data_IF_759591802820
#
_entry.id   IF_759591802820
#
_cell.length_a   1.000
_cell.length_b   1.000
_cell.length_c   1.000
_cell.angle_alpha   90.00
_cell.angle_beta   90.00
_cell.angle_gamma   90.00
#
_symmetry.space_group_name_H-M   'P 1'
#
loop_
_entity.id
_entity.type
_entity.pdbx_description
1 polymer ?
#
# COMPACT_ATOMS: atom_id res chain seq x y z
N UNK A 1 44.58 -20.97 -18.51
CA UNK A 1 44.96 -19.69 -17.94
C UNK A 1 43.68 -18.47 -18.19
N UNK A 2 43.43 -18.71 -19.10
CA UNK A 2 42.25 -17.32 -19.69
C UNK A 2 40.82 -17.16 -18.64
N UNK A 3 40.39 -18.62 -18.47
CA UNK A 3 39.09 -18.49 -18.10
C UNK A 3 39.36 -18.02 -16.51
N UNK A 4 40.56 -18.08 -15.59
CA UNK A 4 40.94 -17.41 -14.41
C UNK A 4 40.92 -15.75 -14.32
N UNK A 5 41.26 -15.60 -15.11
CA UNK A 5 41.24 -14.10 -15.95
C UNK A 5 39.95 -13.65 -16.42
N UNK A 6 39.15 -14.16 -16.64
CA UNK A 6 37.68 -13.74 -17.25
C UNK A 6 36.74 -13.92 -15.92
N UNK A 7 37.43 -14.56 -15.50
CA UNK A 7 36.60 -14.66 -13.86
C UNK A 7 36.89 -13.73 -13.19
N UNK A 8 38.13 -13.23 -12.89
CA UNK A 8 38.24 -11.66 -12.52
C UNK A 8 38.02 -10.48 -13.03
N UNK A 9 37.86 -10.82 -14.38
CA UNK A 9 37.29 -9.35 -15.17
C UNK A 9 35.94 -9.73 -14.69
N UNK A 10 35.33 -10.55 -15.03
CA UNK A 10 33.22 -10.30 -14.31
C UNK A 10 33.38 -10.45 -12.83
N UNK A 11 34.29 -10.74 -11.66
CA UNK A 11 34.25 -10.19 -10.63
C UNK A 11 33.91 -8.54 -10.60
N UNK A 12 35.39 -8.48 -10.63
CA UNK A 12 35.49 -7.00 -11.13
C UNK A 12 34.17 -5.58 -11.52
N UNK A 13 33.57 -5.94 -12.37
CA UNK A 13 32.31 -5.89 -12.75
C UNK A 13 31.56 -5.79 -12.34
N UNK A 14 31.21 -6.89 -11.77
CA UNK A 14 30.08 -7.20 -10.42
C UNK A 14 30.47 -6.42 -9.23
N UNK A 15 31.37 -6.21 -9.09
CA UNK A 15 31.55 -5.44 -7.74
C UNK A 15 32.32 -3.67 -8.06
N UNK A 16 31.98 -3.32 -9.65
CA UNK A 16 31.60 -1.78 -9.44
C UNK A 16 30.58 -1.56 -10.00
N UNK A 17 29.30 -2.67 -10.10
CA UNK A 17 28.05 -2.24 -10.72
C UNK A 17 27.05 -2.06 -9.29
N UNK A 18 26.42 -0.47 -9.70
CA UNK A 18 25.82 -0.30 -8.69
C UNK A 18 23.95 -0.02 -9.04
N UNK A 19 23.22 -0.92 -8.75
CA UNK A 19 21.91 -0.83 -9.38
C UNK A 19 21.15 0.39 -9.10
N UNK A 20 20.79 0.62 -10.20
CA UNK A 20 19.72 2.13 -10.19
C UNK A 20 17.94 1.60 -9.97
N UNK A 21 17.55 2.20 -8.74
CA UNK A 21 16.30 2.03 -8.31
C UNK A 21 15.46 2.72 -10.00
N UNK A 22 14.19 2.21 -10.63
CA UNK A 22 13.07 2.81 -11.43
C UNK A 22 12.28 3.20 -10.16
N UNK A 23 11.47 3.56 -10.31
CA UNK A 23 10.65 5.03 -9.95
C UNK A 23 9.37 3.46 -9.75
N UNK A 24 8.39 3.12 -8.86
CA UNK A 24 7.83 2.21 -8.81
C UNK A 24 6.26 3.13 -8.97
N UNK A 25 5.24 2.24 -9.61
CA UNK A 25 4.16 2.81 -10.74
C UNK A 25 3.14 2.84 -9.37
N UNK A 26 2.00 3.72 -9.49
CA UNK A 26 0.75 4.50 -8.68
C UNK A 26 0.10 3.67 -8.74
N UNK A 27 -0.31 3.32 -7.72
CA UNK A 27 -2.21 3.45 -7.68
C UNK A 27 -3.32 4.23 -7.68
N UNK A 28 -3.95 4.09 -8.82
CA UNK A 28 -5.50 4.88 -9.66
C UNK A 28 -6.82 4.56 -8.52
N UNK A 29 -7.55 5.86 -8.27
CA UNK A 29 -8.74 5.05 -8.16
C UNK A 29 -8.83 5.24 -9.56
N UNK A 30 -10.78 4.80 -9.30
CA UNK A 30 -11.55 4.22 -10.73
C UNK A 30 -11.51 5.65 -11.47
N UNK A 31 -11.58 7.07 -11.14
CA UNK A 31 -11.33 8.53 -11.99
C UNK A 31 -10.10 8.75 -12.10
N UNK A 32 -8.98 8.05 -11.57
CA UNK A 32 -7.38 8.24 -11.83
C UNK A 32 -6.71 9.18 -10.75
N UNK A 33 -7.21 9.12 -9.65
CA UNK A 33 -7.08 9.68 -8.19
C UNK A 33 -5.49 8.97 -7.76
N UNK A 34 -5.13 10.07 -7.33
CA UNK A 34 -3.67 8.57 -6.64
C UNK A 34 -4.17 8.41 -5.29
N UNK A 35 -4.00 6.68 -5.37
CA UNK A 35 -4.54 6.05 -4.19
C UNK A 35 -3.29 5.78 -3.52
N UNK A 36 -2.09 5.47 -4.12
CA UNK A 36 -0.45 5.32 -3.76
C UNK A 36 0.18 5.72 -4.38
N UNK A 37 0.99 6.54 -4.51
CA UNK A 37 2.19 6.95 -5.36
C UNK A 37 3.60 7.16 -4.97
N UNK A 38 4.62 7.04 -5.40
CA UNK A 38 6.30 7.02 -4.97
C UNK A 38 6.37 8.70 -5.66
N UNK A 39 6.72 9.27 -4.23
CA UNK A 39 7.59 10.46 -4.15
C UNK A 39 8.80 10.36 -3.59
N UNK A 40 9.80 11.00 -4.07
CA UNK A 40 11.15 11.36 -3.73
C UNK A 40 11.06 12.10 -2.20
N UNK A 41 12.19 11.19 -1.14
CA UNK A 41 12.47 11.58 0.06
C UNK A 41 14.23 12.03 -0.03
N UNK A 42 14.55 12.57 0.85
CA UNK A 42 16.11 12.52 0.73
C UNK A 42 16.77 12.18 2.07
N UNK A 43 17.65 11.82 2.57
CA UNK A 43 18.54 12.20 3.49
C UNK A 43 19.65 13.03 3.20
N UNK A 44 19.67 13.90 3.93
CA UNK A 44 20.84 14.98 3.45
C UNK A 44 22.18 15.13 4.46
N UNK A 45 23.25 15.49 3.93
CA UNK A 45 24.35 14.73 4.59
C UNK A 45 25.29 16.07 4.28
N UNK A 46 26.71 16.33 5.28
CA UNK A 46 27.82 17.19 4.95
C UNK A 46 29.37 16.18 4.94
N UNK A 47 30.00 16.43 4.05
CA UNK A 47 30.91 16.00 4.11
C UNK A 47 32.06 17.19 3.93
N UNK A 48 32.55 17.69 5.48
CA UNK A 48 33.33 18.61 5.98
C UNK A 48 34.77 18.20 5.75
N UNK A 49 35.37 16.82 5.22
CA UNK A 49 36.29 16.74 4.87
C UNK A 49 36.69 17.70 3.28
N UNK A 50 36.08 17.06 2.55
CA UNK A 50 35.80 17.81 1.19
C UNK A 50 35.44 19.19 1.53
N UNK A 51 35.32 20.05 2.25
CA UNK A 51 35.08 21.51 2.41
C UNK A 51 37.02 21.87 2.59
N UNK A 52 37.41 21.43 3.30
CA UNK A 52 38.81 21.82 3.89
C UNK A 52 39.79 21.13 2.66
N UNK A 53 39.38 19.82 2.02
CA UNK A 53 40.03 19.31 0.73
C UNK A 53 40.08 20.68 -0.38
N UNK A 54 39.31 21.35 -0.38
CA UNK A 54 38.72 22.35 -1.25
C UNK A 54 39.31 23.49 -0.84
N UNK A 55 39.72 23.68 0.17
CA UNK A 55 40.09 25.19 0.87
C UNK A 55 39.41 26.13 0.85
N UNK A 56 38.09 25.95 1.45
CA UNK A 56 36.99 26.77 1.01
C UNK A 56 36.76 26.82 3.24
N UNK A 57 37.50 26.60 4.05
CA UNK A 57 37.33 26.83 5.37
C UNK A 57 37.34 28.30 5.43
N UNK A 58 38.06 29.22 4.84
CA UNK A 58 37.62 30.56 5.77
C UNK A 58 36.25 30.96 5.33
N UNK A 59 35.49 30.50 3.66
CA UNK A 59 34.04 30.57 3.04
C UNK A 59 33.12 29.77 4.57
N UNK A 60 33.48 28.79 5.05
CA UNK A 60 32.68 27.76 5.83
C UNK A 60 32.57 28.65 7.34
N UNK A 61 33.65 29.16 7.71
CA UNK A 61 33.07 30.16 9.11
C UNK A 61 32.92 31.46 8.63
N UNK A 62 33.05 31.82 7.65
CA UNK A 62 32.15 33.49 7.48
C UNK A 62 30.72 32.82 6.88
N UNK A 63 30.45 31.69 6.56
CA UNK A 63 28.66 31.40 6.32
C UNK A 63 28.21 30.48 7.56
N UNK A 64 28.73 29.75 8.35
CA UNK A 64 28.22 28.83 9.07
C UNK A 64 26.94 29.74 9.93
N UNK A 65 27.08 30.99 9.82
CA UNK A 65 25.71 31.54 10.91
C UNK A 65 24.37 31.53 10.12
N UNK A 66 25.19 32.07 8.98
CA UNK A 66 23.89 32.50 7.83
C UNK A 66 23.29 30.87 7.70
N UNK A 67 24.09 29.49 7.42
CA UNK A 67 23.70 28.20 7.05
C UNK A 67 23.00 28.00 8.40
N UNK A 68 23.09 28.26 9.81
CA UNK A 68 22.57 27.82 10.49
C UNK A 68 20.93 28.27 11.01
N UNK A 69 21.16 29.96 10.64
CA UNK A 69 20.02 30.75 10.58
C UNK A 69 19.01 29.86 9.31
N UNK A 70 19.32 29.67 8.19
CA UNK A 70 18.55 29.35 7.48
C UNK A 70 18.47 27.65 7.48
N UNK A 71 18.70 27.06 8.62
CA UNK A 71 18.25 25.75 8.87
C UNK A 71 17.19 25.77 9.50
N UNK A 72 17.68 26.37 10.67
CA UNK A 72 16.81 26.91 12.02
C UNK A 72 15.38 27.42 11.04
N UNK A 73 15.21 28.44 9.81
CA UNK A 73 13.88 28.88 9.26
C UNK A 73 13.51 27.67 8.37
N UNK A 74 14.14 26.54 7.89
CA UNK A 74 13.31 25.44 7.67
C UNK A 74 12.97 23.93 8.69
N UNK A 75 13.54 24.17 9.42
CA UNK A 75 13.59 23.58 10.95
C UNK A 75 13.36 24.03 12.14
N UNK A 76 12.35 24.74 12.35
CA UNK A 76 11.88 25.29 13.54
C UNK A 76 11.96 24.58 14.74
N UNK A 77 12.46 23.43 15.15
CA UNK A 77 12.35 22.67 16.28
C UNK A 77 13.90 22.37 16.64
N UNK A 78 14.65 23.10 16.01
CA UNK A 78 15.98 23.45 16.74
C UNK A 78 16.49 24.79 16.33
N UNK A 79 17.28 25.58 17.58
CA UNK A 79 17.62 26.83 17.09
C UNK A 79 19.01 27.31 16.33
N UNK A 80 19.05 28.07 15.75
CA UNK A 80 20.32 28.59 15.02
C UNK A 80 21.27 28.37 15.66
N UNK A 81 21.88 28.56 16.99
CA UNK A 81 22.57 28.31 17.79
C UNK A 81 23.04 26.78 18.07
N UNK A 82 21.99 25.76 18.27
CA UNK A 82 22.19 24.33 18.13
C UNK A 82 22.57 24.36 16.97
N UNK A 83 21.63 24.31 15.67
CA UNK A 83 22.66 24.11 14.31
C UNK A 83 23.82 24.83 14.45
N UNK A 84 24.71 25.93 15.07
CA UNK A 84 25.65 26.19 14.88
C UNK A 84 26.84 25.43 15.01
N UNK A 85 26.09 24.55 16.58
CA UNK A 85 26.98 24.32 17.56
C UNK A 85 27.29 22.60 16.95
N UNK A 86 26.18 22.27 16.42
CA UNK A 86 25.88 20.71 15.79
C UNK A 86 27.00 20.67 14.49
N UNK A 87 26.85 21.64 13.36
CA UNK A 87 27.88 21.69 12.70
C UNK A 87 29.11 21.82 12.51
N UNK A 88 29.60 22.58 13.71
CA UNK A 88 30.79 22.73 14.55
C UNK A 88 31.76 21.71 15.08
N UNK A 89 30.74 20.50 15.52
CA UNK A 89 30.98 19.35 15.99
C UNK A 89 31.50 18.35 14.80
N UNK A 90 30.47 18.22 13.87
CA UNK A 90 31.20 17.70 12.70
C UNK A 90 32.17 18.36 11.84
N UNK A 91 32.22 19.48 12.17
CA UNK A 91 33.79 20.13 11.00
C UNK A 91 34.91 19.69 11.80
N UNK A 92 34.57 19.63 12.93
CA UNK A 92 36.05 19.48 14.30
C UNK A 92 36.36 17.37 14.25
N UNK A 93 35.46 16.95 13.79
CA UNK A 93 35.37 15.96 13.72
C UNK A 93 35.83 15.32 12.17
N UNK A 94 35.99 16.09 11.31
CA UNK A 94 35.85 16.05 9.48
C UNK A 94 35.45 14.79 9.17
N UNK A 95 34.24 14.45 9.68
CA UNK A 95 33.35 13.78 9.37
C UNK A 95 32.89 13.85 7.94
N UNK A 96 32.99 12.36 6.86
CA UNK A 96 33.07 12.75 5.49
C UNK A 96 31.36 12.42 5.18
N UNK A 97 30.47 11.93 6.08
CA UNK A 97 29.15 11.51 6.46
C UNK A 97 28.09 12.45 7.62
N UNK A 98 28.26 13.38 7.89
CA UNK A 98 27.60 14.05 8.42
C UNK A 98 26.27 14.07 8.38
N UNK A 99 25.16 13.56 8.94
CA UNK A 99 23.46 13.98 8.79
C UNK A 99 23.44 15.68 9.34
N UNK A 100 22.89 15.96 8.37
CA UNK A 100 21.84 17.56 8.50
C UNK A 100 20.82 17.43 9.28
N UNK A 101 20.02 16.41 8.77
CA UNK A 101 18.75 16.08 9.61
C UNK A 101 18.46 14.88 9.57
N UNK A 102 18.19 14.24 11.06
CA UNK A 102 18.15 12.90 11.33
C UNK A 102 16.87 11.96 10.63
N UNK A 103 16.15 12.68 9.87
CA UNK A 103 15.11 11.82 9.15
C UNK A 103 14.74 11.91 8.11
N UNK A 104 14.17 11.69 7.26
CA UNK A 104 13.91 11.96 5.18
C UNK A 104 13.43 13.12 5.24
N UNK A 105 13.65 13.80 4.22
CA UNK A 105 12.86 15.30 3.86
C UNK A 105 12.39 15.29 2.62
N UNK A 106 11.55 16.07 2.43
CA UNK A 106 10.38 15.43 0.79
C UNK A 106 11.13 16.45 -0.16
N UNK A 107 10.82 16.77 -1.48
CA UNK A 107 11.76 17.66 -2.07
C UNK A 107 11.84 18.97 -2.35
N UNK A 108 10.93 19.68 -1.40
CA UNK A 108 10.71 21.09 -1.05
C UNK A 108 12.03 21.23 -0.19
N UNK A 109 11.72 20.67 0.97
CA UNK A 109 13.04 20.90 1.86
C UNK A 109 14.06 20.96 1.19
N UNK A 110 14.30 19.62 0.70
CA UNK A 110 16.02 19.31 0.08
C UNK A 110 16.05 20.54 -0.50
N UNK A 111 15.22 21.02 -1.56
CA UNK A 111 15.78 22.22 -2.68
C UNK A 111 16.00 23.35 -1.81
N UNK A 112 15.45 23.84 -0.22
CA UNK A 112 15.40 25.22 0.70
C UNK A 112 16.81 24.58 0.91
N UNK A 113 17.10 23.47 1.68
CA UNK A 113 18.51 23.23 2.39
C UNK A 113 19.67 23.56 1.39
N UNK A 114 19.67 22.86 -0.17
CA UNK A 114 20.14 22.59 -0.80
C UNK A 114 21.13 24.45 -0.97
N UNK A 115 19.77 24.75 -1.06
CA UNK A 115 19.81 26.56 -1.86
C UNK A 115 20.80 27.36 -0.79
N UNK A 116 21.24 26.59 0.66
CA UNK A 116 21.79 27.65 1.17
C UNK A 116 23.33 27.93 1.20
N UNK A 117 23.74 29.21 1.41
CA UNK A 117 25.41 29.43 1.02
C UNK A 117 26.24 27.60 1.83
N UNK A 118 27.01 27.58 0.80
CA UNK A 118 28.15 26.43 0.80
C UNK A 118 28.02 24.94 0.04
N UNK A 119 26.32 25.13 0.63
CA UNK A 119 25.59 23.40 0.68
C UNK A 119 24.87 23.64 -1.30
N UNK A 120 24.63 24.95 -1.48
CA UNK A 120 24.50 25.03 -3.20
C UNK A 120 25.77 24.60 -4.33
N UNK A 121 26.62 24.63 -3.54
CA UNK A 121 28.63 24.34 -4.77
C UNK A 121 28.34 23.04 -4.55
N UNK A 122 29.17 22.68 -5.74
CA UNK A 122 29.39 20.88 -6.06
C UNK A 122 29.93 20.37 -4.63
N UNK A 123 29.33 19.26 -4.71
CA UNK A 123 29.80 18.30 -3.53
C UNK A 123 30.93 18.35 -3.33
N UNK A 124 32.44 18.50 -4.27
CA UNK A 124 33.61 17.99 -3.83
C UNK A 124 34.14 19.81 -3.23
N UNK A 125 33.12 20.78 -3.41
CA UNK A 125 33.72 22.26 -2.96
C UNK A 125 33.36 22.30 -1.47
N UNK A 126 31.72 22.06 -1.76
CA UNK A 126 30.61 22.80 -0.21
C UNK A 126 30.65 21.42 0.17
N UNK A 127 30.44 19.95 -0.16
CA UNK A 127 30.47 19.05 0.78
C UNK A 127 29.23 18.53 1.11
N UNK A 128 28.29 19.29 0.64
CA UNK A 128 26.58 18.86 0.56
C UNK A 128 26.27 17.97 -0.11
N UNK A 129 26.04 16.32 0.27
CA UNK A 129 25.35 15.40 -0.13
C UNK A 129 24.46 14.50 0.30
N UNK A 130 23.46 13.92 -0.77
CA UNK A 130 22.24 13.08 -0.34
C UNK A 130 22.14 11.72 -1.14
N UNK A 131 21.10 11.19 -0.27
CA UNK A 131 21.03 10.05 -0.75
C UNK A 131 19.59 10.13 -1.01
N UNK A 132 18.75 9.54 -2.12
CA UNK A 132 17.54 9.47 -2.31
C UNK A 132 16.74 8.28 -2.23
N UNK A 133 15.44 8.52 -2.02
CA UNK A 133 14.65 7.10 -1.40
C UNK A 133 13.39 7.57 -1.99
N UNK A 134 12.74 6.69 -2.75
CA UNK A 134 11.49 6.06 -3.23
C UNK A 134 10.27 6.49 -1.90
N UNK A 135 9.47 7.02 -1.56
CA UNK A 135 8.51 7.03 -0.65
C UNK A 135 7.44 6.74 -0.61
N UNK A 136 6.57 5.54 -0.31
CA UNK A 136 5.68 5.50 -0.83
C UNK A 136 4.52 5.97 0.19
N UNK A 137 3.69 6.95 -0.55
CA UNK A 137 2.77 7.91 0.08
C UNK A 137 1.42 7.73 -0.32
N UNK A 138 0.47 8.01 0.25
CA UNK A 138 -1.31 7.46 0.20
C UNK A 138 -2.11 8.99 0.20
N UNK A 139 -2.12 9.63 -0.18
CA UNK A 139 -2.76 11.17 -0.31
C UNK A 139 -4.22 10.63 0.86
N UNK A 140 -4.87 9.91 0.13
CA UNK A 140 -6.42 9.64 1.76
C UNK A 140 -5.84 8.88 2.70
N UNK A 141 -4.51 8.66 3.23
CA UNK A 141 -4.49 8.40 4.30
C UNK A 141 -4.90 6.83 4.30
N UNK A 142 -5.24 6.68 5.42
CA UNK A 142 -5.95 4.93 5.38
C UNK A 142 -7.12 4.72 4.75
N UNK A 143 -7.70 5.67 3.73
CA UNK A 143 -8.49 4.53 2.95
C UNK A 143 -8.09 3.77 2.17
N UNK A 144 -8.98 2.75 2.23
CA UNK A 144 -8.85 1.63 1.89
C UNK A 144 -7.55 0.65 1.97
N UNK A 145 -6.64 1.10 3.11
CA UNK A 145 -5.80 0.79 3.45
C UNK A 145 -5.40 -0.31 3.30
N UNK A 146 -6.22 -0.95 3.69
CA UNK A 146 -5.89 -2.62 3.50
C UNK A 146 -6.08 -3.46 2.19
N UNK A 147 -6.78 -2.88 1.35
CA UNK A 147 -7.10 -3.31 0.16
C UNK A 147 -5.72 -3.14 -0.77
N UNK A 148 -5.36 -1.22 -1.00
CA UNK A 148 -4.60 -0.94 -1.50
C UNK A 148 -3.16 -1.27 -1.00
N UNK A 149 -2.75 -1.82 0.25
CA UNK A 149 -1.53 -2.42 0.77
C UNK A 149 -0.73 -1.63 1.37
N UNK A 150 0.72 -2.01 1.91
CA UNK A 150 1.47 -1.35 2.31
C UNK A 150 2.95 -1.79 1.83
N UNK A 151 3.80 -1.09 1.87
CA UNK A 151 5.18 -1.29 1.24
C UNK A 151 5.82 -1.54 2.87
N UNK A 152 7.13 -2.01 2.72
CA UNK A 152 7.72 -2.41 4.26
C UNK A 152 9.00 -0.93 3.96
N UNK A 153 8.49 -0.12 5.28
CA UNK A 153 9.16 1.05 5.56
C UNK A 153 11.13 1.20 4.72
N UNK A 154 11.70 0.34 5.25
CA UNK A 154 13.02 0.17 5.46
C UNK A 154 13.17 -0.46 3.77
N UNK A 155 12.34 -1.29 3.15
CA UNK A 155 12.48 -1.91 1.77
C UNK A 155 11.49 -1.79 0.83
N UNK A 156 12.04 -1.79 -0.25
CA UNK A 156 11.44 -1.44 -1.41
C UNK A 156 10.71 -3.16 -1.62
N UNK A 157 9.97 -3.53 -0.58
CA UNK A 157 8.91 -4.82 -0.85
C UNK A 157 7.82 -4.94 0.03
N UNK A 158 6.99 -4.85 -0.98
CA UNK A 158 5.54 -5.05 -0.56
C UNK A 158 5.02 -5.95 0.02
N UNK A 159 3.90 -5.57 1.24
CA UNK A 159 3.63 -6.52 2.62
C UNK A 159 2.42 -6.92 2.30
N UNK A 160 1.31 -6.46 1.92
CA UNK A 160 0.22 -7.27 1.33
C UNK A 160 -1.03 -6.23 0.41
N UNK A 161 -1.95 -6.63 0.36
CA UNK A 161 -3.01 -5.54 -0.57
C UNK A 161 -2.61 -5.57 -1.95
N UNK A 162 -3.23 -5.20 -2.71
CA UNK A 162 -2.75 -4.80 -4.55
C UNK A 162 -1.17 -4.09 -4.65
N UNK A 163 -0.69 -3.87 -3.41
CA UNK A 163 0.49 -3.49 -3.52
C UNK A 163 1.37 -4.77 -3.96
N UNK A 164 1.35 -5.65 -2.82
CA UNK A 164 1.61 -7.01 -3.15
C UNK A 164 1.32 -7.82 -4.10
N UNK A 165 0.28 -8.30 -4.46
CA UNK A 165 -0.54 -8.67 -6.03
C UNK A 165 -0.02 -8.26 -6.69
N UNK A 166 0.28 -7.11 -7.16
CA UNK A 166 0.65 -6.54 -8.17
C UNK A 166 2.10 -5.89 -8.37
N UNK A 167 3.13 -6.59 -7.49
CA UNK A 167 4.28 -5.69 -7.15
C UNK A 167 5.34 -6.27 -8.19
N UNK A 168 4.87 -7.24 -9.16
CA UNK A 168 5.99 -7.38 -10.47
C UNK A 168 5.71 -5.83 -11.38
N UNK A 169 4.22 -6.03 -11.61
CA UNK A 169 4.13 -4.77 -12.22
C UNK A 169 4.13 -3.46 -11.62
N UNK A 170 4.26 -2.82 -10.51
CA UNK A 170 4.48 -1.51 -9.96
C UNK A 170 5.69 -1.95 -9.97
N UNK A 171 6.54 -2.60 -9.36
CA UNK A 171 7.95 -2.41 -9.06
C UNK A 171 8.85 -1.99 -10.41
N UNK A 172 8.92 -2.39 -11.79
CA UNK A 172 9.59 -2.23 -12.95
C UNK A 172 11.17 -2.80 -12.12
N UNK A 173 11.99 -2.46 -13.09
CA UNK A 173 13.21 -3.37 -13.73
C UNK A 173 13.92 -2.25 -13.35
N UNK A 174 14.99 -2.83 -12.38
CA UNK A 174 16.36 -2.07 -11.93
C UNK A 174 17.30 -1.75 -12.87
N UNK A 175 17.68 -0.88 -13.26
CA UNK A 175 18.69 -0.20 -13.89
C UNK A 175 20.33 -0.79 -13.42
N UNK A 176 21.47 -0.48 -14.15
CA UNK A 176 22.55 -0.58 -13.59
C UNK A 176 23.68 0.60 -14.18
N UNK A 177 24.39 1.30 -12.99
CA UNK A 177 25.08 2.10 -13.26
C UNK A 177 26.95 1.16 -12.92
N UNK A 178 27.87 1.23 -13.63
CA UNK A 178 29.25 1.07 -13.14
C UNK A 178 30.28 2.29 -12.92
N UNK A 179 30.15 2.33 -11.20
CA UNK A 179 31.30 2.84 -10.51
C UNK A 179 32.22 2.99 -10.96
N UNK A 180 33.26 4.07 -11.79
CA UNK A 180 34.78 3.78 -11.95
C UNK A 180 35.43 5.22 -11.46
N UNK A 181 36.57 4.51 -11.10
CA UNK A 181 37.16 5.56 -10.31
C UNK A 181 37.99 6.15 -11.62
N UNK A 182 37.55 7.61 -11.70
CA UNK A 182 38.48 8.67 -12.78
C UNK A 182 39.12 10.08 -12.30
N UNK A 183 40.44 9.77 -12.34
CA UNK A 183 41.18 11.11 -11.72
C UNK A 183 40.89 11.74 -10.13
N UNK A 184 41.14 10.53 -9.31
CA UNK A 184 40.55 10.46 -7.90
C UNK A 184 38.93 10.72 -6.99
N UNK A 185 37.95 10.59 -8.73
CA UNK A 185 36.82 10.68 -8.46
C UNK A 185 36.21 9.72 -8.69
N UNK A 186 35.33 9.19 -8.12
CA UNK A 186 34.44 7.65 -8.90
C UNK A 186 32.96 8.43 -9.62
N UNK A 187 32.74 8.16 -10.66
CA UNK A 187 32.02 8.31 -12.04
C UNK A 187 30.73 6.92 -11.97
N UNK A 188 29.57 7.34 -11.84
CA UNK A 188 28.82 6.48 -12.19
C UNK A 188 28.25 6.48 -13.64
N UNK A 189 28.48 5.02 -14.08
CA UNK A 189 29.08 5.92 -16.18
C UNK A 189 27.29 4.64 -15.99
N UNK A 190 26.34 5.18 -16.81
CA UNK A 190 24.94 4.33 -16.66
C UNK A 190 25.47 3.57 -17.75
N UNK A 191 25.05 1.70 -17.39
CA UNK A 191 25.16 1.02 -18.48
C UNK A 191 24.06 0.43 -19.02
N UNK A 192 22.70 0.29 -17.79
CA UNK A 192 21.90 -0.21 -17.84
C UNK A 192 20.12 0.85 -17.43
N UNK A 193 19.64 1.50 -18.54
CA UNK A 193 18.53 2.58 -17.76
C UNK A 193 17.51 1.26 -17.20
N UNK A 194 17.46 2.40 -15.52
CA UNK A 194 15.51 1.43 -15.33
C UNK A 194 14.99 1.34 -15.99
N UNK A 195 13.47 0.93 -15.93
CA UNK A 195 12.51 0.64 -16.63
C UNK A 195 11.61 1.31 -15.57
N UNK A 196 11.01 2.23 -15.49
CA UNK A 196 9.45 2.60 -14.48
C UNK A 196 8.75 1.28 -14.54
N UNK A 197 7.93 1.25 -13.41
CA UNK A 197 6.92 0.72 -13.41
C UNK A 197 5.41 0.64 -13.32
N UNK A 198 4.72 0.32 -14.11
CA UNK A 198 3.02 0.58 -14.61
C UNK A 198 2.22 1.05 -13.62
N UNK A 199 1.57 1.70 -13.84
CA UNK A 199 0.31 2.44 -12.93
C UNK A 199 -0.43 1.35 -13.12
N UNK A 200 -1.36 1.35 -12.36
CA UNK A 200 -2.73 0.42 -11.69
C UNK A 200 -3.25 0.87 -11.64
N UNK A 201 -5.04 1.30 -12.49
CA UNK A 201 -5.91 1.85 -12.29
C UNK A 201 -6.99 0.56 -11.77
N UNK A 202 -7.37 1.00 -10.49
CA UNK A 202 -8.33 0.43 -10.01
C UNK A 202 -10.02 0.56 -10.08
N UNK A 203 -10.99 -0.20 -9.32
CA UNK A 203 -12.42 -0.08 -9.83
C UNK A 203 -13.06 1.07 -8.69
N UNK A 204 -11.95 1.23 -7.91
CA UNK A 204 -12.81 2.03 -6.50
C UNK A 204 -12.54 3.20 -6.79
N UNK A 205 -14.24 4.12 -6.28
CA UNK A 205 -14.51 4.90 -6.25
C UNK A 205 -13.87 5.52 -5.00
N UNK A 206 -13.31 6.76 -4.86
CA UNK A 206 -12.83 7.35 -3.84
C UNK A 206 -13.86 7.84 -2.93
N UNK A 207 -15.08 8.69 -3.39
CA UNK A 207 -16.02 9.09 -2.98
C UNK A 207 -17.07 8.33 -2.04
N UNK A 208 -17.32 6.79 -2.86
CA UNK A 208 -18.37 6.07 -2.54
C UNK A 208 -17.54 5.36 -1.32
N UNK A 209 -15.78 4.98 -1.64
CA UNK A 209 -15.13 4.61 -0.44
C UNK A 209 -15.10 5.22 0.81
N UNK A 210 -14.81 6.75 0.65
CA UNK A 210 -15.25 7.39 1.71
C UNK A 210 -16.31 7.58 2.68
N UNK A 211 -17.41 7.50 1.73
CA UNK A 211 -18.57 7.65 2.18
C UNK A 211 -19.19 6.18 3.15
N UNK A 212 -18.51 4.54 2.30
CA UNK A 212 -19.12 3.76 2.92
C UNK A 212 -18.24 3.41 4.08
N UNK A 213 -17.32 4.09 4.38
CA UNK A 213 -16.32 3.82 5.82
C UNK A 213 -16.92 4.93 6.60
N UNK A 214 -17.11 5.95 6.20
CA UNK A 214 -17.89 6.84 7.43
C UNK A 214 -19.12 6.22 8.01
N UNK A 215 -20.00 5.91 7.54
CA UNK A 215 -21.00 4.99 7.63
C UNK A 215 -21.10 3.98 8.40
N UNK A 216 -19.82 2.78 7.95
CA UNK A 216 -19.78 1.59 8.78
C UNK A 216 -19.46 2.02 10.02
N UNK A 217 -18.28 3.00 10.44
CA UNK A 217 -18.15 3.93 11.62
C UNK A 217 -19.08 3.87 12.04
N UNK A 218 -20.12 4.95 11.74
CA UNK A 218 -21.10 5.66 12.44
C UNK A 218 -21.90 4.60 13.34
N UNK A 219 -22.47 3.21 12.64
CA UNK A 219 -23.24 2.20 12.50
C UNK A 219 -22.40 1.74 13.64
N UNK A 220 -21.12 1.34 13.42
CA UNK A 220 -20.44 0.66 14.25
C UNK A 220 -20.47 1.01 16.25
N UNK A 221 -20.24 2.73 15.79
CA UNK A 221 -20.54 3.49 17.45
C UNK A 221 -21.86 3.38 17.78
N UNK A 222 -22.49 3.43 17.31
CA UNK A 222 -23.96 3.00 16.87
C UNK A 222 -24.55 2.13 18.03
N UNK A 223 -24.31 0.66 17.46
CA UNK A 223 -24.60 -0.55 18.14
C UNK A 223 -23.66 -1.11 18.76
N UNK A 224 -22.56 -0.62 18.99
CA UNK A 224 -21.46 -0.69 20.19
C UNK A 224 -20.46 -2.20 19.27
N UNK A 225 -20.26 -2.20 18.03
CA UNK A 225 -19.83 -3.20 17.07
C UNK A 225 -18.44 -3.28 16.90
N UNK A 226 -17.96 -4.54 16.74
CA UNK A 226 -16.65 -4.72 17.40
C UNK A 226 -16.23 -4.66 15.50
N UNK A 227 -16.70 -5.33 14.78
CA UNK A 227 -16.51 -5.35 12.98
C UNK A 227 -16.96 -4.71 12.25
N UNK A 228 -17.19 -4.68 11.17
CA UNK A 228 -18.11 -3.63 10.01
C UNK A 228 -17.12 -3.60 8.69
N UNK A 229 -18.12 -4.70 8.06
CA UNK A 229 -17.51 -4.63 6.76
C UNK A 229 -18.53 -4.77 5.34
N UNK A 230 -18.25 -3.85 4.81
CA UNK A 230 -19.16 -3.07 3.43
C UNK A 230 -18.47 -3.52 1.91
N UNK A 231 -19.09 -3.89 1.49
CA UNK A 231 -18.77 -4.16 -0.15
C UNK A 231 -20.07 -3.24 -1.20
N UNK A 232 -19.50 -2.38 -1.91
CA UNK A 232 -20.06 -2.02 -3.04
C UNK A 232 -19.61 -1.95 -4.41
N UNK A 233 -20.91 -2.93 -5.05
CA UNK A 233 -20.47 -3.12 -6.24
C UNK A 233 -21.38 -3.06 -7.34
N UNK A 234 -20.85 -2.66 -8.22
CA UNK A 234 -21.65 -2.44 -9.77
C UNK A 234 -22.70 -3.70 -10.23
N UNK A 235 -23.07 -3.33 -10.29
CA UNK A 235 -24.08 -5.05 -10.75
C UNK A 235 -23.76 -5.35 -12.28
N UNK A 236 -23.75 -4.34 -13.29
CA UNK A 236 -23.72 -4.31 -14.19
C UNK A 236 -22.33 -4.74 -14.38
N UNK A 237 -21.25 -4.36 -14.32
CA UNK A 237 -19.95 -4.76 -14.38
C UNK A 237 -19.03 -5.57 -13.47
N UNK A 238 -19.83 -6.30 -12.37
CA UNK A 238 -19.18 -6.83 -11.14
C UNK A 238 -17.83 -5.66 -10.32
N UNK A 239 -17.99 -4.48 -10.92
CA UNK A 239 -16.63 -3.92 -10.36
C UNK A 239 -16.41 -3.57 -8.79
N UNK A 240 -15.80 -3.79 -8.07
CA UNK A 240 -16.05 -3.50 -6.58
C UNK A 240 -15.13 -2.35 -6.78
N UNK A 241 -16.26 -1.32 -5.96
CA UNK A 241 -16.89 0.57 -6.10
C UNK A 241 -15.88 0.70 -4.25
N UNK A 242 -16.52 0.06 -3.24
CA UNK A 242 -15.84 0.37 -2.35
C UNK A 242 -15.79 -0.85 -1.32
N UNK A 243 -14.26 -1.18 -0.97
CA UNK A 243 -14.31 -2.13 0.14
C UNK A 243 -14.13 -1.52 1.15
N UNK A 244 -15.13 -1.94 2.20
CA UNK A 244 -14.46 -1.43 3.75
C UNK A 244 -14.31 -2.60 4.80
N UNK A 245 -13.33 -2.13 5.54
CA UNK A 245 -13.26 -3.33 6.71
C UNK A 245 -12.75 -2.47 7.78
N UNK A 246 -14.05 -2.46 8.92
CA UNK A 246 -13.67 -1.49 10.07
C UNK A 246 -13.51 -2.13 11.34
N UNK A 247 -12.30 -2.22 12.51
CA UNK A 247 -12.22 -2.91 13.40
C UNK A 247 -12.30 -2.30 14.40
N UNK A 248 -12.59 -2.07 15.68
CA UNK A 248 -13.12 -1.86 17.06
C UNK A 248 -11.28 -1.77 17.47
N UNK A 249 -9.98 -0.86 18.04
CA UNK A 249 -8.83 -0.63 18.44
C UNK A 249 -8.78 -0.89 19.66
N UNK A 250 -8.08 -0.80 20.38
CA UNK A 250 -8.24 -1.23 22.14
C UNK A 250 -8.02 0.65 22.79
N UNK A 251 -7.64 1.37 22.14
CA UNK A 251 -8.23 2.83 22.12
C UNK A 251 -9.63 3.28 21.69
N UNK A 252 -10.45 2.12 21.42
CA UNK A 252 -11.61 2.90 20.71
C UNK A 252 -11.80 3.58 19.46
N UNK A 253 -11.26 3.60 19.10
CA UNK A 253 -11.12 3.83 17.65
C UNK A 253 -11.48 2.96 16.26
N UNK A 254 -12.00 3.13 15.25
CA UNK A 254 -11.99 2.27 14.05
C UNK A 254 -11.19 2.24 13.14
N UNK A 255 -10.41 1.11 13.14
CA UNK A 255 -9.32 1.01 11.26
C UNK A 255 -9.21 0.14 10.82
N UNK A 256 -9.01 0.03 9.67
CA UNK A 256 -8.67 -0.93 8.93
C UNK A 256 -7.21 -1.91 9.55
N UNK A 257 -7.22 -2.90 10.15
CA UNK A 257 -6.34 -3.47 10.55
C UNK A 257 -6.34 -5.05 9.66
N UNK A 258 -7.36 -5.75 9.33
CA UNK A 258 -7.54 -6.63 8.80
C UNK A 258 -8.46 -6.88 7.45
N UNK A 259 -8.12 -7.38 6.56
CA UNK A 259 -9.11 -7.16 5.17
C UNK A 259 -10.72 -8.43 5.48
N UNK A 260 -11.10 -8.13 6.24
CA UNK A 260 -12.19 -9.07 6.76
C UNK A 260 -12.81 -9.57 5.97
N UNK A 261 -13.12 -8.88 4.86
CA UNK A 261 -14.06 -9.52 3.54
C UNK A 261 -13.95 -10.15 2.52
N UNK A 262 -12.33 -10.43 2.86
CA UNK A 262 -11.71 -11.39 1.93
C UNK A 262 -10.80 -12.46 3.04
N UNK A 263 -10.55 -12.59 3.91
CA UNK A 263 -9.97 -13.29 5.04
C UNK A 263 -11.04 -14.20 5.90
N UNK A 264 -12.13 -13.77 6.58
CA UNK A 264 -12.76 -14.02 7.18
C UNK A 264 -13.39 -15.32 6.89
N UNK A 265 -13.55 -16.34 7.51
CA UNK A 265 -14.44 -17.35 7.40
C UNK A 265 -15.74 -17.46 8.27
N UNK A 266 -16.75 -17.01 7.84
CA UNK A 266 -17.91 -17.39 8.37
C UNK A 266 -18.99 -18.31 7.68
N UNK A 267 -19.82 -18.56 8.74
CA UNK A 267 -21.24 -19.56 8.11
C UNK A 267 -21.78 -18.40 7.37
N UNK A 268 -21.78 -18.24 5.90
CA UNK A 268 -22.71 -17.31 5.07
C UNK A 268 -23.80 -17.77 5.63
N UNK A 269 -24.75 -18.46 5.82
CA UNK A 269 -26.41 -19.08 6.43
C UNK A 269 -27.15 -18.45 5.16
N UNK A 270 -28.26 -17.95 5.40
CA UNK A 270 -29.24 -18.04 4.61
C UNK A 270 -28.80 -16.98 3.23
N UNK A 271 -27.99 -16.42 3.52
CA UNK A 271 -27.41 -15.82 1.62
C UNK A 271 -26.75 -16.49 0.97
N UNK A 272 -26.14 -17.47 1.23
CA UNK A 272 -25.80 -18.34 0.27
C UNK A 272 -26.76 -19.54 -0.42
N UNK A 273 -28.09 -18.91 -0.03
CA UNK A 273 -29.48 -19.47 -0.99
C UNK A 273 -29.36 -18.73 -1.85
N UNK A 274 -29.13 -17.15 -2.43
CA UNK A 274 -29.25 -17.09 -3.57
C UNK A 274 -28.55 -17.25 -4.60
N UNK A 275 -27.16 -17.98 -3.92
CA UNK A 275 -26.09 -18.25 -4.53
C UNK A 275 -26.53 -19.80 -5.30
N UNK A 276 -27.28 -21.14 -4.23
CA UNK A 276 -27.62 -21.94 -4.94
C UNK A 276 -28.62 -21.86 -5.53
N UNK A 277 -29.71 -20.80 -5.21
CA UNK A 277 -31.23 -20.78 -6.64
C UNK A 277 -30.27 -20.46 -7.83
N UNK A 278 -29.22 -18.91 -7.89
CA UNK A 278 -28.53 -19.31 -8.95
C UNK A 278 -27.98 -19.50 -9.86
N UNK A 279 -27.12 -20.84 -9.28
CA UNK A 279 -26.75 -21.94 -10.32
C UNK A 279 -27.97 -22.92 -10.62
N UNK A 280 -28.72 -23.11 -9.65
CA UNK A 280 -30.35 -24.15 -10.42
C UNK A 280 -30.86 -23.65 -11.23
N UNK A 281 -30.86 -21.81 -11.26
CA UNK A 281 -31.74 -21.67 -12.78
C UNK A 281 -30.91 -21.20 -14.00
N UNK A 282 -29.66 -21.09 -13.67
CA UNK A 282 -28.08 -21.37 -14.66
C UNK A 282 -28.25 -22.30 -15.39
N UNK A 283 -28.34 -23.62 -14.95
CA UNK A 283 -27.88 -24.81 -15.40
C UNK A 283 -29.06 -24.79 -15.85
N UNK A 284 -30.46 -24.60 -15.87
CA UNK A 284 -31.44 -24.94 -16.70
C UNK A 284 -32.47 -25.93 -16.00
N UNK A 285 -31.95 -26.73 -14.72
CA UNK A 285 -32.52 -27.38 -13.63
C UNK A 285 -33.86 -27.22 -13.72
N UNK A 286 -34.23 -25.64 -13.10
CA UNK A 286 -35.32 -25.32 -12.92
C UNK A 286 -36.12 -23.72 -13.66
N UNK A 287 -37.19 -23.28 -13.11
CA UNK A 287 -37.45 -21.99 -13.50
C UNK A 287 -38.23 -21.74 -12.33
N UNK A 288 -38.40 -19.98 -12.65
CA UNK A 288 -39.22 -19.36 -11.12
C UNK A 288 -40.60 -20.04 -10.67
N UNK A 289 -40.86 -20.57 -11.80
CA UNK A 289 -42.66 -21.54 -11.57
C UNK A 289 -42.17 -23.00 -10.97
N UNK A 290 -40.91 -23.74 -11.15
CA UNK A 290 -40.59 -24.96 -10.46
C UNK A 290 -40.99 -25.00 -9.10
N UNK A 291 -42.00 -26.29 -8.74
CA UNK A 291 -42.90 -26.14 -7.56
C UNK A 291 -42.08 -27.46 -6.54
N UNK A 292 -41.90 -26.93 -4.94
CA UNK A 292 -41.55 -27.98 -4.37
C UNK A 292 -41.95 -28.27 -3.28
N UNK A 293 -42.66 -29.25 -2.82
CA UNK A 293 -43.27 -29.40 -1.52
C UNK A 293 -41.88 -29.12 0.14
N UNK A 294 -42.43 -28.68 0.89
CA UNK A 294 -42.20 -27.92 2.48
C UNK A 294 -42.77 -28.81 3.38
N UNK A 295 -44.00 -29.24 3.00
CA UNK A 295 -44.68 -30.08 4.39
C UNK A 295 -44.93 -28.99 5.23
N UNK A 296 -45.08 -29.57 6.08
CA UNK A 296 -45.17 -29.07 7.73
C UNK A 296 -44.09 -28.23 8.32
N UNK A 297 -43.23 -28.23 7.74
CA UNK A 297 -41.97 -27.02 7.69
C UNK A 297 -40.67 -27.69 8.69
N UNK A 298 -40.95 -29.01 8.13
CA UNK A 298 -40.38 -30.35 9.02
C UNK A 298 -39.96 -31.56 7.83
N UNK A 299 -38.48 -31.59 7.88
CA UNK A 299 -38.31 -32.30 6.41
C UNK A 299 -37.41 -33.66 7.36
N UNK A 300 -37.20 -34.46 6.72
CA UNK A 300 -36.43 -35.21 7.27
C UNK A 300 -34.99 -35.64 5.81
N UNK A 301 -33.96 -35.08 6.23
CA UNK A 301 -32.68 -35.28 5.34
C UNK A 301 -31.31 -35.75 6.00
N UNK A 302 -30.84 -36.82 5.23
CA UNK A 302 -29.54 -37.23 5.95
C UNK A 302 -29.25 -37.65 7.08
N UNK A 303 -30.34 -38.31 7.97
CA UNK A 303 -30.72 -38.34 9.00
C UNK A 303 -30.77 -37.05 10.52
N UNK A 304 -30.90 -36.03 9.77
CA UNK A 304 -31.39 -34.53 10.74
C UNK A 304 -32.70 -34.51 10.17
N UNK A 305 -33.26 -33.28 10.81
CA UNK A 305 -34.11 -32.80 10.57
C UNK A 305 -33.98 -31.54 9.97
N UNK A 306 -34.59 -30.56 8.63
CA UNK A 306 -34.20 -29.62 8.19
C UNK A 306 -35.81 -29.21 9.09
N UNK A 307 -35.24 -27.86 9.36
CA UNK A 307 -36.80 -26.74 10.16
C UNK A 307 -36.98 -25.69 8.90
N UNK A 308 -38.14 -25.32 8.44
CA UNK A 308 -38.33 -23.89 8.33
C UNK A 308 -38.84 -22.76 9.34
N UNK A 309 -38.53 -21.82 9.46
CA UNK A 309 -38.76 -20.63 10.27
C UNK A 309 -40.03 -20.76 11.09
N UNK A 310 -41.07 -21.19 9.86
CA UNK A 310 -42.04 -20.96 10.80
C UNK A 310 -43.09 -22.70 10.88
N UNK A 311 -42.16 -23.98 10.98
CA UNK A 311 -42.82 -24.89 10.98
C UNK A 311 -43.63 -25.73 12.42
N UNK A 312 -43.47 -24.62 13.64
CA UNK A 312 -44.12 -24.32 14.56
C UNK A 312 -45.90 -23.87 14.24
N UNK A 313 -45.95 -23.28 13.17
CA UNK A 313 -46.99 -22.78 12.27
C UNK A 313 -47.23 -23.59 11.29
N UNK A 314 -47.22 -24.78 10.93
CA UNK A 314 -47.64 -25.65 9.79
C UNK A 314 -46.85 -26.04 8.77
N UNK A 315 -45.73 -24.97 8.62
CA UNK A 315 -44.71 -25.00 7.68
C UNK A 315 -44.98 -24.01 6.07
N UNK A 316 -44.51 -24.01 5.20
CA UNK A 316 -45.23 -23.63 3.79
C UNK A 316 -46.14 -24.48 3.20
N UNK A 317 -45.99 -26.00 3.04
CA UNK A 317 -46.91 -26.70 2.25
C UNK A 317 -45.97 -26.81 1.07
N UNK A 318 -46.90 -26.66 -0.09
CA UNK A 318 -45.97 -26.88 -1.65
C UNK A 318 -46.05 -25.48 -2.05
N UNK A 319 -44.98 -25.17 -2.43
CA UNK A 319 -43.81 -23.04 -2.50
C UNK A 319 -43.53 -23.38 -4.07
N UNK A 320 -43.35 -22.90 -4.79
CA UNK A 320 -42.93 -22.24 -5.79
C UNK A 320 -41.00 -21.86 -5.42
N UNK A 321 -40.09 -22.10 -6.44
CA UNK A 321 -38.85 -21.62 -6.61
C UNK A 321 -38.61 -19.93 -6.06
N UNK A 322 -39.40 -19.13 -6.30
CA UNK A 322 -39.55 -17.74 -5.92
C UNK A 322 -40.11 -17.66 -4.86
N UNK A 323 -40.84 -18.49 -4.46
CA UNK A 323 -41.47 -18.02 -2.63
C UNK A 323 -40.49 -18.73 -1.29
N UNK A 324 -39.84 -20.31 -2.53
CA UNK A 324 -38.87 -20.54 -1.89
C UNK A 324 -37.53 -19.88 -0.92
N UNK A 325 -37.15 -18.65 -1.86
CA UNK A 325 -36.31 -17.79 -1.74
C UNK A 325 -36.99 -16.30 -0.83
N UNK A 326 -38.10 -15.87 -1.02
CA UNK A 326 -38.73 -14.73 -0.90
C UNK A 326 -38.79 -15.19 0.87
N UNK A 327 -39.35 -16.48 1.44
CA UNK A 327 -39.00 -16.84 2.74
C UNK A 327 -38.46 -17.53 3.16
N UNK A 328 -37.52 -17.20 2.68
CA UNK A 328 -35.69 -17.99 2.83
C UNK A 328 -36.16 -19.30 3.50
N UNK A 329 -36.83 -20.37 2.89
CA UNK A 329 -37.63 -21.84 3.22
C UNK A 329 -35.77 -22.36 3.05
N UNK A 330 -35.48 -23.18 4.39
CA UNK A 330 -34.70 -24.01 4.24
C UNK A 330 -34.98 -25.36 3.37
N UNK A 331 -35.97 -26.18 3.70
CA UNK A 331 -36.84 -27.30 3.04
C UNK A 331 -36.41 -27.09 1.36
N UNK A 332 -37.24 -25.88 1.57
CA UNK A 332 -37.26 -25.46 -0.12
C UNK A 332 -36.04 -25.45 -1.41
N UNK A 333 -34.94 -24.58 -0.75
CA UNK A 333 -33.79 -24.63 -1.19
C UNK A 333 -33.23 -25.95 -1.33
N UNK A 334 -33.04 -26.68 -0.33
CA UNK A 334 -32.30 -27.78 0.19
C UNK A 334 -32.77 -28.89 -0.80
N UNK A 335 -34.14 -29.06 -0.91
CA UNK A 335 -34.34 -30.19 -1.78
C UNK A 335 -34.52 -29.61 -3.09
N UNK A 336 -34.59 -28.18 -3.64
CA UNK A 336 -33.68 -28.35 -5.07
C UNK A 336 -32.04 -28.85 -5.49
N UNK A 337 -31.45 -28.30 -4.61
CA UNK A 337 -29.97 -28.71 -4.10
C UNK A 337 -29.69 -30.14 -4.49
N UNK A 338 -30.87 -30.81 -3.40
CA UNK A 338 -30.39 -32.41 -3.18
C UNK A 338 -31.00 -33.11 -4.46
N UNK A 339 -32.27 -32.58 -4.97
CA UNK A 339 -32.66 -33.09 -6.24
C UNK A 339 -31.57 -33.48 -7.48
N UNK A 340 -30.95 -32.21 -7.78
CA UNK A 340 -29.84 -31.92 -8.85
C UNK A 340 -28.53 -31.43 -8.51
N UNK A 341 -27.65 -31.88 -7.74
CA UNK A 341 -26.24 -31.49 -7.43
C UNK A 341 -26.25 -32.59 -6.08
N UNK A 342 -26.86 -33.62 -5.98
CA UNK A 342 -26.37 -34.98 -5.07
C UNK A 342 -25.76 -35.84 -5.84
#
# INVERSE_FOLDING_TARGET
AQRGYWMQVADRVKRDSVPVKPTRGNILSSDGRLMASSLPEYKIYMDFKAVKEAKNDSLWHVKLDSISKGLNQIFPSKSAQEFKAYLQEGYKKESRHWPIWPSRVNYNVFTDVKALPIFRLAQYKGGFHFEEFNARQRPYGSLAGRTIGEMYGAKDTARFGLELSYDSILRGTDGINHRRKVLNKFLDIPVKAPIDGLDIVTTIDVGMQDLAERSVINELKEINGNVGVAIVMEVKTGDIKAIVNMERCGDGQYRERKNHAVSDLLEPGSVFKVASMLVALDDGHVDTSYVVETGGGVWPMYGREMKDHNWRRGGYGTINFTKSLMVSSNIGVSRIVDKFYH
#
